data_IF_244545607930
#
_entry.id   IF_244545607930
#
_cell.length_a   1.000
_cell.length_b   1.000
_cell.length_c   1.000
_cell.angle_alpha   90.00
_cell.angle_beta   90.00
_cell.angle_gamma   90.00
#
_symmetry.space_group_name_H-M   'P 1'
#
loop_
_entity.id
_entity.type
_entity.pdbx_description
1 polymer ?
#
# COMPACT_ATOMS: atom_id res chain seq x y z
N UNK A 1 -6.62 -5.25 18.07
CA UNK A 1 -6.62 -6.07 16.58
C UNK A 1 -4.83 -6.38 16.39
N UNK A 2 -3.98 -7.51 16.10
CA UNK A 2 -2.67 -7.20 15.62
C UNK A 2 -2.83 -7.10 14.33
N UNK A 3 -1.74 -5.72 14.04
CA UNK A 3 -1.37 -5.17 12.86
C UNK A 3 -0.42 -5.04 12.86
N UNK A 4 0.22 -5.58 11.62
CA UNK A 4 1.98 -5.00 11.63
C UNK A 4 1.83 -3.43 10.94
N UNK A 5 3.13 -2.59 11.50
CA UNK A 5 3.15 -1.56 10.94
C UNK A 5 5.10 -1.24 10.44
N UNK A 6 4.87 -0.90 9.08
CA UNK A 6 6.27 -0.39 8.63
C UNK A 6 6.46 1.23 8.64
N UNK A 7 7.16 2.21 9.23
CA UNK A 7 7.13 3.54 8.89
C UNK A 7 8.61 3.77 8.38
N UNK A 8 8.90 4.30 7.13
CA UNK A 8 9.62 4.41 6.25
C UNK A 8 10.20 5.98 6.03
N UNK A 9 10.93 6.88 6.13
CA UNK A 9 11.25 8.58 6.32
C UNK A 9 12.22 8.47 5.00
N UNK A 10 11.63 9.52 4.07
CA UNK A 10 12.46 9.41 2.59
C UNK A 10 13.21 11.05 2.99
N UNK A 11 14.45 10.96 2.48
CA UNK A 11 15.35 11.99 2.33
C UNK A 11 14.22 13.53 2.11
N UNK A 12 13.57 12.97 1.23
CA UNK A 12 12.63 14.42 0.89
C UNK A 12 11.72 14.96 2.49
N UNK A 13 11.99 14.07 3.38
CA UNK A 13 10.85 14.26 4.63
C UNK A 13 9.23 13.53 4.38
N UNK A 14 9.23 13.18 3.82
CA UNK A 14 7.95 12.55 3.37
C UNK A 14 8.01 10.96 4.28
N UNK A 15 6.88 10.55 4.57
CA UNK A 15 6.42 9.54 5.34
C UNK A 15 5.90 8.65 4.79
N UNK A 16 6.21 7.21 4.60
CA UNK A 16 5.29 6.11 4.28
C UNK A 16 4.82 5.45 5.52
N UNK A 17 3.89 5.40 5.80
CA UNK A 17 2.89 4.41 6.80
C UNK A 17 2.85 3.23 5.87
N UNK A 18 3.29 1.75 6.20
CA UNK A 18 2.60 0.99 5.42
C UNK A 18 1.64 0.09 6.75
N UNK A 19 0.69 -0.50 6.49
CA UNK A 19 -0.05 -1.22 7.42
C UNK A 19 -0.60 -2.36 7.02
N UNK A 20 -0.16 -3.70 7.54
CA UNK A 20 -0.83 -4.84 7.36
C UNK A 20 -1.43 -5.19 8.50
N UNK A 21 -2.46 -6.55 7.31
CA UNK A 21 -3.54 -6.59 8.34
C UNK A 21 -3.33 -8.51 8.07
N UNK A 22 -2.79 -9.26 8.68
CA UNK A 22 -2.37 -10.81 8.54
C UNK A 22 -3.67 -11.84 7.82
N UNK A 23 -4.40 -11.32 8.89
CA UNK A 23 -5.73 -11.66 9.33
C UNK A 23 -6.51 -11.49 7.52
N UNK A 24 -6.62 -10.74 6.86
CA UNK A 24 -7.53 -10.10 6.00
C UNK A 24 -6.26 -9.83 4.79
N UNK A 25 -5.51 -9.84 4.97
CA UNK A 25 -4.55 -9.70 3.66
C UNK A 25 -4.46 -11.10 2.89
N UNK A 26 -3.64 -11.32 1.33
CA UNK A 26 -3.26 -12.58 0.50
C UNK A 26 -1.88 -12.56 0.89
N UNK A 27 -1.79 -13.67 0.75
CA UNK A 27 -0.29 -14.49 0.83
C UNK A 27 1.02 -13.24 0.35
N UNK A 28 0.18 -13.13 -1.08
CA UNK A 28 0.91 -11.94 -2.48
C UNK A 28 0.67 -10.67 -1.50
N UNK A 29 -0.27 -10.50 -0.54
CA UNK A 29 -0.11 -8.83 0.14
C UNK A 29 1.00 -8.82 1.37
N UNK A 30 0.90 -10.04 1.87
CA UNK A 30 2.23 -10.38 3.01
C UNK A 30 3.24 -9.96 2.72
N UNK A 31 3.58 -11.55 1.65
CA UNK A 31 4.69 -11.06 0.80
C UNK A 31 5.55 -9.69 0.57
N UNK A 32 4.30 -8.89 -0.17
CA UNK A 32 4.64 -7.71 -0.08
C UNK A 32 5.01 -6.95 0.69
N UNK A 33 4.17 -6.90 1.68
CA UNK A 33 5.12 -5.81 2.91
C UNK A 33 5.82 -6.57 3.27
N UNK A 34 6.50 -7.56 3.66
CA UNK A 34 7.10 -8.26 4.05
C UNK A 34 9.04 -7.90 3.20
N UNK A 35 8.80 -7.84 1.96
CA UNK A 35 9.63 -7.54 0.85
C UNK A 35 9.75 -5.86 1.25
N UNK A 36 9.22 -4.98 1.65
CA UNK A 36 9.29 -3.54 1.67
C UNK A 36 10.40 -3.39 2.53
N UNK A 37 11.65 -2.92 1.74
CA UNK A 37 12.73 -2.45 2.56
C UNK A 37 13.07 -1.03 2.27
N UNK A 38 13.30 -0.66 3.84
CA UNK A 38 13.21 0.77 4.24
C UNK A 38 14.29 2.28 3.23
N UNK A 39 15.55 1.26 3.03
CA UNK A 39 16.86 1.33 1.92
C UNK A 39 16.33 1.87 1.35
N UNK A 40 15.70 0.86 0.23
CA UNK A 40 15.85 0.47 -1.27
C UNK A 40 14.14 1.27 -1.79
N UNK A 41 13.61 2.28 -0.55
CA UNK A 41 12.28 3.23 -1.32
C UNK A 41 12.51 4.42 -1.95
N UNK A 42 12.72 4.03 -2.91
CA UNK A 42 13.77 5.57 -3.47
C UNK A 42 12.55 6.16 -3.73
N UNK A 43 12.54 7.29 -3.46
CA UNK A 43 11.71 8.60 -4.01
C UNK A 43 10.92 8.60 -5.70
N UNK A 44 11.67 7.88 -6.52
CA UNK A 44 11.62 7.63 -7.57
C UNK A 44 9.89 7.49 -7.66
N UNK A 45 9.26 9.06 -8.17
CA UNK A 45 7.78 9.04 -8.76
C UNK A 45 7.94 8.48 -9.78
N UNK A 46 7.42 7.06 -10.06
CA UNK A 46 6.48 6.40 -10.81
C UNK A 46 6.30 7.86 -11.72
N UNK A 47 6.61 8.55 -12.56
CA UNK A 47 5.84 9.58 -13.19
C UNK A 47 4.16 8.73 -13.79
N UNK A 48 3.16 9.22 -12.98
CA UNK A 48 1.89 9.26 -13.21
C UNK A 48 1.89 10.08 -14.44
N UNK A 49 1.98 9.39 -15.91
CA UNK A 49 1.66 10.19 -17.14
C UNK A 49 0.31 9.79 -17.16
N UNK A 50 -0.37 10.97 -16.44
CA UNK A 50 -1.55 11.98 -16.75
C UNK A 50 -2.88 10.46 -17.42
N UNK A 51 -3.53 9.87 -16.52
CA UNK A 51 -4.43 9.44 -16.59
C UNK A 51 -5.37 9.61 -14.92
N UNK A 52 -6.07 9.71 -15.08
CA UNK A 52 -7.62 10.21 -13.95
C UNK A 52 -7.84 9.10 -14.00
N UNK A 53 -7.53 7.97 -13.08
CA UNK A 53 -8.53 6.58 -12.53
C UNK A 53 -8.25 6.64 -11.19
N UNK A 54 -9.62 7.81 -10.82
CA UNK A 54 -10.11 7.51 -9.78
C UNK A 54 -10.43 5.89 -9.64
N UNK A 55 -10.29 5.32 -8.85
CA UNK A 55 -10.56 3.88 -8.68
C UNK A 55 -10.12 3.81 -7.33
N UNK A 56 -10.76 4.66 -6.41
CA UNK A 56 -10.74 3.48 -5.40
C UNK A 56 -11.47 1.97 -5.43
N UNK A 57 -11.16 1.42 -5.13
CA UNK A 57 -11.92 0.23 -4.66
C UNK A 57 -12.90 0.31 -4.08
N UNK A 58 -14.29 0.27 -5.30
CA UNK A 58 -15.62 0.74 -4.62
C UNK A 58 -15.69 -1.07 -4.58
N UNK A 59 -15.58 -1.02 -3.35
CA UNK A 59 -16.18 -2.55 -2.68
C UNK A 59 -17.81 -2.57 -3.73
N UNK A 60 -17.81 -3.56 -4.51
CA UNK A 60 -19.10 -3.45 -4.88
C UNK A 60 -19.63 -4.43 -4.24
N UNK A 61 -20.36 -4.16 -3.16
CA UNK A 61 -21.40 -4.66 -2.71
C UNK A 61 -22.70 -4.75 -3.51
N UNK A 62 -22.81 -6.21 -4.31
CA UNK A 62 -24.02 -6.71 -5.01
C UNK A 62 -25.28 -7.15 -4.24
N UNK A 63 -25.98 -5.94 -3.57
CA UNK A 63 -26.84 -6.32 -3.35
C UNK A 63 -28.04 -6.58 -4.35
N UNK A 64 -28.32 -8.39 -4.48
CA UNK A 64 -30.00 -8.67 -4.77
C UNK A 64 -30.97 -8.09 -4.31
N UNK A 65 -31.76 -7.57 -5.08
CA UNK A 65 -32.63 -7.15 -4.74
C UNK A 65 -34.00 -7.55 -5.78
#
# INVERSE_FOLDING_TARGET
MENEQKTITKEDGRILHYYHFPKTATQSQTLAFESVDPDKVDGGHTPHKDKAQAESPEVRATLNV
#
